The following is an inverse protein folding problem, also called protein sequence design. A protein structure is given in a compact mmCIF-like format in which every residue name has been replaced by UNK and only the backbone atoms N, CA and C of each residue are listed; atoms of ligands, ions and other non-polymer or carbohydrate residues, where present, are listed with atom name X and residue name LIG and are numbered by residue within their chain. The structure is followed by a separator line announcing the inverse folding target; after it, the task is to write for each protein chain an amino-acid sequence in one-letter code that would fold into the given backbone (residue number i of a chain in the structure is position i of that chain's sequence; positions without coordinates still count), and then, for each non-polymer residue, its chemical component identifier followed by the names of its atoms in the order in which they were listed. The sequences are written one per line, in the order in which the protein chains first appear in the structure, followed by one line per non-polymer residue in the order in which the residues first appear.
data_IF_231361902305
#
_entry.id   IF_231361902305
#
_cell.length_a   1.000
_cell.length_b   1.000
_cell.length_c   1.000
_cell.angle_alpha   90.00
_cell.angle_beta   90.00
_cell.angle_gamma   90.00
#
_symmetry.space_group_name_H-M   'P 1'
#
loop_
_entity.id
_entity.type
_entity.pdbx_description
1 polymer ?
#
# COMPACT_ATOMS: atom_id res chain seq x y z
N UNK A 1 10.19 40.03 -10.51
CA UNK A 1 10.22 38.69 -9.26
C UNK A 1 8.99 37.56 -10.20
N UNK A 2 9.89 36.22 -9.64
CA UNK A 2 9.15 35.19 -9.32
C UNK A 2 7.97 35.13 -8.79
N UNK A 3 7.17 34.72 -8.77
CA UNK A 3 5.78 34.56 -8.22
C UNK A 3 5.64 33.49 -7.20
N UNK A 4 5.62 34.01 -5.79
CA UNK A 4 6.23 33.06 -4.42
C UNK A 4 4.84 31.87 -4.38
N UNK A 5 3.68 32.30 -4.78
CA UNK A 5 2.25 31.85 -4.71
C UNK A 5 2.28 30.26 -5.48
N UNK A 6 3.01 30.63 -6.91
CA UNK A 6 2.57 29.46 -7.17
C UNK A 6 2.85 27.69 -7.02
N UNK A 7 3.55 27.55 -5.90
CA UNK A 7 3.76 26.19 -4.88
C UNK A 7 3.27 25.77 -4.07
N UNK A 8 2.77 26.52 -3.05
CA UNK A 8 1.66 26.31 -2.13
C UNK A 8 0.53 25.03 -2.73
N UNK A 9 1.00 24.44 -1.89
CA UNK A 9 -0.55 23.15 -1.96
C UNK A 9 -1.78 23.11 -1.83
N UNK A 10 -2.25 24.27 -1.33
CA UNK A 10 -3.43 25.38 -1.34
C UNK A 10 -3.83 25.66 -2.44
N UNK A 11 -3.26 26.19 -3.37
CA UNK A 11 -3.08 27.09 -4.65
C UNK A 11 -3.46 25.91 -6.13
N UNK A 12 -2.64 24.75 -5.47
CA UNK A 12 -2.73 23.75 -6.35
C UNK A 12 -4.19 22.93 -6.06
N UNK A 13 -4.43 22.87 -4.95
CA UNK A 13 -6.13 22.16 -4.78
C UNK A 13 -6.87 22.83 -5.67
N UNK A 14 -6.92 24.67 -5.13
CA UNK A 14 -8.07 25.42 -5.49
C UNK A 14 -8.20 25.16 -6.71
N UNK A 15 -7.10 24.82 -8.09
CA UNK A 15 -6.87 24.74 -9.10
C UNK A 15 -7.15 23.11 -9.33
N UNK A 16 -7.33 22.24 -8.93
CA UNK A 16 -7.44 21.52 -9.26
C UNK A 16 -9.33 21.04 -9.02
N UNK A 17 -9.74 21.41 -7.79
CA UNK A 17 -11.26 21.56 -7.39
C UNK A 17 -11.40 22.18 -8.92
N UNK A 18 -11.62 23.11 -9.68
CA UNK A 18 -12.41 23.46 -10.95
C UNK A 18 -12.15 22.76 -12.18
N UNK A 19 -11.01 21.39 -11.94
CA UNK A 19 -11.11 20.76 -12.97
C UNK A 19 -12.07 19.81 -13.00
N UNK A 20 -12.65 18.84 -14.38
CA UNK A 20 -13.86 18.14 -14.05
C UNK A 20 -13.82 16.88 -14.16
N UNK A 21 -14.03 16.13 -12.91
CA UNK A 21 -14.46 14.74 -12.79
C UNK A 21 -15.24 14.64 -13.71
N UNK A 22 -14.94 13.39 -14.71
CA UNK A 22 -15.62 12.56 -15.49
C UNK A 22 -16.73 11.74 -15.07
N UNK A 23 -16.16 10.70 -14.10
CA UNK A 23 -16.76 9.86 -13.37
C UNK A 23 -16.18 9.63 -12.12
N UNK A 24 -16.96 9.03 -10.85
CA UNK A 24 -16.00 8.58 -9.65
C UNK A 24 -16.82 7.43 -9.19
N UNK A 25 -16.37 6.23 -8.72
CA UNK A 25 -16.99 5.25 -8.02
C UNK A 25 -16.35 4.86 -6.45
N UNK A 26 -17.48 4.27 -6.03
CA UNK A 26 -16.35 3.47 -4.63
C UNK A 26 -16.57 1.88 -5.36
N UNK A 27 -15.34 1.14 -4.59
CA UNK A 27 -15.05 0.12 -4.76
C UNK A 27 -16.30 -0.89 -4.12
N UNK A 28 -16.68 -1.75 -4.29
CA UNK A 28 -17.36 -2.76 -3.45
C UNK A 28 -16.85 -4.06 -3.11
N UNK A 29 -17.01 -4.16 -1.71
CA UNK A 29 -15.76 -5.24 -1.36
C UNK A 29 -16.63 -6.35 -0.58
N UNK A 30 -16.58 -7.55 -0.24
CA UNK A 30 -17.41 -8.57 -0.08
C UNK A 30 -16.32 -9.23 1.07
N UNK A 31 -16.66 -10.41 1.74
CA UNK A 31 -16.05 -11.24 2.14
C UNK A 31 -15.07 -10.82 3.98
N UNK A 32 -15.73 -9.66 3.84
CA UNK A 32 -15.25 -9.27 4.98
C UNK A 32 -15.56 -8.24 6.33
N UNK A 33 -17.03 -9.12 6.31
CA UNK A 33 -17.90 -8.77 7.62
C UNK A 33 -18.22 -7.47 7.46
N UNK A 34 -18.18 -6.88 8.52
CA UNK A 34 -18.09 -5.24 8.98
C UNK A 34 -17.11 -4.66 9.14
N UNK A 35 -15.88 -5.12 8.21
CA UNK A 35 -14.32 -4.40 8.17
C UNK A 35 -14.62 -3.56 7.36
N UNK A 36 -13.69 -2.16 7.64
CA UNK A 36 -13.93 -1.30 6.45
C UNK A 36 -12.56 -1.93 5.28
N UNK A 37 -11.82 -1.79 4.20
CA UNK A 37 -11.61 -1.89 3.32
C UNK A 37 -11.21 -0.92 2.47
N UNK A 38 -9.75 -0.15 3.17
CA UNK A 38 -9.46 1.15 2.57
C UNK A 38 -7.52 1.04 2.13
N UNK A 39 -7.01 1.92 1.55
CA UNK A 39 -5.71 2.61 1.45
C UNK A 39 -5.08 0.66 -0.14
N UNK A 40 -5.92 0.71 -0.86
CA UNK A 40 -5.85 -0.63 -1.90
C UNK A 40 -4.56 -0.38 -2.25
N UNK A 41 -3.93 -1.52 -2.95
CA UNK A 41 -2.82 -1.04 -4.19
C UNK A 41 -4.09 -1.22 -5.84
N UNK A 42 -3.41 -0.42 -6.83
CA UNK A 42 -3.38 -0.86 -8.55
C UNK A 42 -3.98 -2.27 -8.36
N UNK A 43 -4.98 -2.63 -9.04
CA UNK A 43 -5.13 -3.86 -9.57
C UNK A 43 -3.67 -4.44 -9.94
N UNK A 44 -3.86 -5.70 -9.78
CA UNK A 44 -2.39 -6.97 -10.76
C UNK A 44 -2.53 -8.38 -11.41
N UNK A 45 -2.44 -8.86 -11.43
CA UNK A 45 -2.77 -10.23 -12.07
C UNK A 45 -2.27 -11.12 -10.98
N UNK A 46 -2.68 -12.68 -11.14
CA UNK A 46 -2.00 -13.27 -10.23
C UNK A 46 -2.81 -14.68 -11.21
N UNK A 47 -2.09 -15.52 -11.98
CA UNK A 47 -2.51 -16.37 -12.42
C UNK A 47 -3.71 -16.04 -13.79
N UNK A 48 -3.49 -15.21 -14.47
CA UNK A 48 -4.43 -14.90 -15.46
C UNK A 48 -5.96 -14.22 -14.68
N UNK A 49 -6.16 -14.38 -13.52
CA UNK A 49 -7.18 -13.49 -12.22
C UNK A 49 -7.16 -12.26 -11.95
N UNK A 50 -7.89 -11.19 -12.29
CA UNK A 50 -7.41 -9.74 -11.55
C UNK A 50 -7.43 -9.20 -10.03
N UNK A 51 -6.53 -9.09 -9.47
CA UNK A 51 -6.70 -9.08 -7.71
C UNK A 51 -6.23 -7.45 -7.22
N UNK A 52 -6.46 -7.26 -5.97
CA UNK A 52 -5.81 -6.10 -5.44
C UNK A 52 -5.66 -6.32 -4.09
N UNK A 53 -4.52 -5.97 -3.33
CA UNK A 53 -4.77 -5.90 -1.82
C UNK A 53 -5.61 -4.62 -1.23
N UNK A 54 -5.90 -5.16 0.20
CA UNK A 54 -7.09 -3.76 0.52
C UNK A 54 -6.58 -3.82 2.08
N UNK A 55 -6.22 -3.29 3.22
CA UNK A 55 -6.37 -3.04 4.20
C UNK A 55 -7.60 -3.06 4.68
N UNK A 56 -7.73 -3.85 5.28
CA UNK A 56 -8.76 -4.39 6.23
C UNK A 56 -8.76 -4.21 7.69
N UNK A 57 -9.88 -3.55 8.08
CA UNK A 57 -9.61 -3.02 9.78
C UNK A 57 -11.16 -2.92 10.52
N UNK A 58 -10.87 -3.29 11.64
CA UNK A 58 -12.44 -2.87 12.58
C UNK A 58 -12.46 -1.24 12.41
N UNK A 59 -13.54 -0.82 11.99
CA UNK A 59 -13.53 0.78 12.73
C UNK A 59 -13.30 1.06 13.77
N UNK A 60 -12.14 2.27 14.36
CA UNK A 60 -11.71 2.17 15.80
C UNK A 60 -11.14 1.25 16.37
N UNK A 61 -10.59 0.36 15.83
CA UNK A 61 -9.37 -1.15 15.98
C UNK A 61 -8.41 -0.91 15.23
N UNK A 62 -7.05 -0.24 14.88
CA UNK A 62 -5.96 -0.49 14.20
C UNK A 62 -4.95 -1.13 14.97
N UNK A 63 -5.34 -1.91 15.98
CA UNK A 63 -4.57 -3.28 16.78
C UNK A 63 -5.25 -4.22 15.40
N UNK A 64 -6.05 -4.69 15.19
CA UNK A 64 -5.86 -5.58 14.43
C UNK A 64 -6.45 -5.39 12.50
N UNK A 65 -5.24 -4.94 11.79
CA UNK A 65 -5.17 -4.24 10.99
C UNK A 65 -4.82 -5.86 10.39
N UNK A 66 -4.93 -6.37 9.09
CA UNK A 66 -4.95 -6.85 7.90
C UNK A 66 -4.39 -6.63 6.11
N UNK A 67 -3.85 -7.06 6.10
CA UNK A 67 -3.95 -6.98 4.17
C UNK A 67 -4.47 -8.33 3.76
N UNK A 68 -5.08 -7.70 3.11
CA UNK A 68 -6.19 -9.54 2.24
C UNK A 68 -6.11 -8.65 0.62
N UNK A 69 -6.00 -10.21 0.40
CA UNK A 69 -6.40 -10.40 -1.19
C UNK A 69 -7.67 -10.70 -1.44
N UNK A 70 -7.80 -9.44 -2.64
CA UNK A 70 -9.32 -9.60 -3.22
C UNK A 70 -9.55 -9.71 -4.71
N UNK A 71 -10.10 -10.46 -4.79
CA UNK A 71 -10.39 -10.70 -6.67
C UNK A 71 -11.47 -10.09 -7.31
N UNK A 72 -11.02 -9.75 -8.56
CA UNK A 72 -12.01 -9.25 -9.43
C UNK A 72 -13.38 -9.94 -9.25
N UNK A 73 -14.65 -9.41 -9.08
CA UNK A 73 -15.67 -10.58 -9.62
C UNK A 73 -16.74 -9.23 -10.24
N UNK A 74 -17.00 -9.42 -11.23
CA UNK A 74 -18.17 -8.12 -11.98
C UNK A 74 -17.69 -6.89 -11.53
N UNK A 75 -18.22 -6.01 -10.79
CA UNK A 75 -17.78 -4.72 -10.36
C UNK A 75 -17.57 -4.61 -8.97
N UNK A 76 -17.36 -5.83 -8.56
CA UNK A 76 -17.05 -5.98 -7.08
C UNK A 76 -15.30 -6.87 -6.94
N UNK A 77 -15.13 -6.43 -5.08
CA UNK A 77 -13.78 -7.19 -5.16
C UNK A 77 -14.13 -8.17 -3.99
N UNK A 78 -14.03 -9.52 -4.53
CA UNK A 78 -14.08 -10.73 -3.37
C UNK A 78 -12.94 -11.05 -2.86
N UNK A 79 -12.98 -10.91 -0.96
CA UNK A 79 -11.75 -11.51 -0.32
C UNK A 79 -11.60 -12.92 -0.60
N UNK A 80 -10.30 -13.58 -1.28
CA UNK A 80 -10.04 -15.03 -1.33
C UNK A 80 -9.44 -15.21 -0.12
N UNK A 81 -9.89 -16.48 0.30
CA UNK A 81 -9.27 -17.46 1.99
C UNK A 81 -8.29 -17.67 1.26
N UNK A 82 -7.94 -18.02 0.53
CA UNK A 82 -6.76 -19.06 -0.11
C UNK A 82 -5.85 -18.08 -0.37
N UNK A 83 -5.79 -17.15 -0.32
CA UNK A 83 -4.88 -15.97 -0.46
C UNK A 83 -4.15 -15.97 0.48
N UNK A 84 -2.63 -15.70 1.01
CA UNK A 84 -1.58 -15.35 1.48
C UNK A 84 -2.61 -14.26 2.50
N UNK A 85 -2.36 -14.00 4.02
CA UNK A 85 -2.84 -12.96 4.78
C UNK A 85 -1.84 -12.43 5.49
N UNK A 86 -1.67 -10.90 5.48
CA UNK A 86 -0.50 -10.24 5.87
C UNK A 86 -1.26 -9.38 7.36
N UNK A 87 -0.32 -9.43 8.93
CA UNK A 87 -0.76 -8.45 9.71
C UNK A 87 0.25 -7.48 9.09
N UNK A 88 0.01 -6.62 8.37
CA UNK A 88 0.62 -5.40 8.07
C UNK A 88 -0.38 -4.41 7.67
N UNK A 89 -0.09 -3.34 7.26
CA UNK A 89 -1.21 -2.35 7.02
C UNK A 89 -0.47 -1.97 5.51
N UNK A 90 -1.57 -0.58 4.98
CA UNK A 90 -1.26 0.32 3.66
C UNK A 90 -0.24 -0.71 2.83
N UNK A 91 -0.46 -1.71 1.75
CA UNK A 91 -0.26 -2.82 0.76
C UNK A 91 0.85 -1.94 0.22
N UNK A 92 1.67 -2.58 -0.73
CA UNK A 92 2.00 -2.70 -1.98
C UNK A 92 2.71 -3.53 -2.81
N UNK A 93 2.41 -3.30 -4.34
CA UNK A 93 2.80 -4.34 -5.12
C UNK A 93 3.85 -4.18 -5.60
N UNK A 94 4.81 -4.86 -6.12
CA UNK A 94 5.78 -4.21 -7.04
C UNK A 94 6.49 -5.53 -7.79
N UNK A 95 6.23 -5.72 -9.10
CA UNK A 95 6.66 -6.51 -10.39
C UNK A 95 8.36 -6.16 -10.35
N UNK A 96 9.01 -7.38 -10.23
CA UNK A 96 10.36 -7.40 -10.46
C UNK A 96 10.64 -8.45 -11.68
N UNK A 97 10.98 -8.30 -12.49
CA UNK A 97 11.12 -9.25 -12.91
C UNK A 97 10.13 -10.64 -13.42
N UNK A 98 10.84 -11.62 -13.13
CA UNK A 98 9.99 -12.66 -12.78
C UNK A 98 9.76 -13.22 -11.24
N UNK A 99 9.82 -12.17 -10.48
CA UNK A 99 9.58 -12.29 -9.14
C UNK A 99 8.43 -11.07 -8.82
N UNK A 100 7.85 -11.07 -7.51
CA UNK A 100 6.97 -10.17 -7.07
C UNK A 100 7.58 -9.93 -5.34
N UNK A 101 7.59 -8.24 -5.97
CA UNK A 101 7.46 -7.73 -4.46
C UNK A 101 6.24 -7.50 -3.58
N UNK A 102 5.76 -8.11 -2.36
CA UNK A 102 4.47 -7.37 -1.67
C UNK A 102 5.17 -7.46 -0.55
N UNK A 103 4.72 -5.95 0.01
CA UNK A 103 5.35 -5.29 1.03
C UNK A 103 3.86 -4.60 1.91
N UNK A 104 4.35 -3.95 3.16
CA UNK A 104 3.13 -3.08 3.39
C UNK A 104 4.06 -2.27 5.04
N UNK A 105 3.09 -2.00 5.79
CA UNK A 105 3.90 -1.28 7.05
C UNK A 105 3.78 -2.23 8.44
N UNK A 106 4.44 -2.94 9.13
CA UNK A 106 4.42 -3.30 10.30
C UNK A 106 4.64 -2.33 11.23
N UNK A 107 3.68 -2.40 12.50
CA UNK A 107 3.18 -1.71 13.43
C UNK A 107 3.38 -2.58 14.69
N UNK A 108 4.26 -1.89 15.67
CA UNK A 108 4.57 -2.85 16.67
C UNK A 108 4.19 -2.00 18.00
N UNK A 109 4.06 -2.15 19.02
CA UNK A 109 3.82 -2.32 20.73
C UNK A 109 5.28 -2.66 21.04
N UNK A 110 6.73 -1.59 21.17
CA UNK A 110 8.10 -1.96 22.12
C UNK A 110 7.37 -1.58 23.08
N UNK A 111 7.91 -2.42 24.00
CA UNK A 111 7.47 -2.29 25.71
C UNK A 111 7.94 -1.06 26.17
N UNK A 112 9.26 -0.75 25.67
CA UNK A 112 9.68 0.56 26.35
C UNK A 112 9.86 1.44 25.20
N UNK A 113 8.80 1.59 24.33
CA UNK A 113 8.74 3.31 23.62
C UNK A 113 7.61 3.34 23.86
N UNK A 114 7.40 4.48 24.34
CA UNK A 114 6.25 5.64 24.79
C UNK A 114 4.87 5.61 23.01
N UNK A 115 5.52 5.31 22.10
CA UNK A 115 5.18 5.30 20.86
C UNK A 115 5.12 3.80 19.79
N UNK A 116 3.89 3.36 19.05
CA UNK A 116 4.22 2.38 18.39
C UNK A 116 5.36 2.70 17.65
N UNK A 117 6.27 1.52 17.42
CA UNK A 117 6.84 1.62 16.49
C UNK A 117 6.37 1.09 15.07
N UNK A 118 7.00 1.60 14.01
CA UNK A 118 6.36 1.06 12.58
C UNK A 118 7.52 1.33 11.85
N UNK A 119 7.19 0.28 10.35
CA UNK A 119 8.71 0.12 9.06
C UNK A 119 7.78 -0.50 8.26
N UNK A 120 8.68 -0.18 7.03
CA UNK A 120 8.14 -1.45 5.89
C UNK A 120 8.66 -2.53 5.77
N UNK A 121 8.03 -3.67 5.38
CA UNK A 121 8.39 -4.78 5.43
C UNK A 121 8.45 -5.00 4.47
N UNK A 122 8.88 -6.28 3.65
CA UNK A 122 8.59 -6.67 2.25
C UNK A 122 8.65 -7.92 2.25
N UNK A 123 8.23 -8.98 1.48
CA UNK A 123 8.05 -10.56 1.21
C UNK A 123 8.50 -10.51 -0.45
N UNK A 124 9.20 -11.49 -0.71
CA UNK A 124 9.19 -11.77 -2.44
C UNK A 124 9.29 -13.24 -2.70
N UNK A 125 8.95 -13.59 -3.77
CA UNK A 125 8.76 -14.57 -4.63
C UNK A 125 8.98 -14.42 -6.21
N UNK A 126 8.68 -15.88 -6.80
CA UNK A 126 8.00 -16.41 -7.95
C UNK A 126 6.46 -16.03 -8.01
N UNK A 127 5.63 -16.07 -6.89
CA UNK A 127 4.47 -16.16 -6.64
C UNK A 127 3.93 -15.49 -5.27
N UNK A 128 2.83 -14.85 -5.96
CA UNK A 128 2.12 -14.73 -4.18
C UNK A 128 1.48 -15.30 -3.38
N UNK A 129 1.86 -16.97 -3.61
CA UNK A 129 1.77 -18.16 -2.69
C UNK A 129 2.98 -18.31 -2.19
N UNK A 130 3.98 -18.39 -2.89
CA UNK A 130 5.55 -18.38 -1.64
C UNK A 130 6.10 -17.17 -1.73
N UNK A 131 5.73 -16.61 -0.92
CA UNK A 131 6.23 -15.19 -0.57
C UNK A 131 7.66 -15.79 0.95
N UNK A 132 8.77 -15.07 0.77
CA UNK A 132 9.66 -14.81 1.86
C UNK A 132 9.72 -13.56 2.20
N UNK A 133 9.72 -13.22 3.39
CA UNK A 133 10.42 -12.05 4.13
C UNK A 133 11.73 -11.51 3.67
N UNK A 134 12.04 -10.78 3.29
CA UNK A 134 13.63 -10.64 2.79
C UNK A 134 14.47 -9.71 3.30
N UNK A 135 13.55 -8.48 3.47
CA UNK A 135 14.10 -7.33 4.39
C UNK A 135 12.90 -6.20 5.22
N UNK A 136 12.96 -5.10 5.57
CA UNK A 136 12.76 -4.42 6.53
C UNK A 136 13.19 -2.47 6.19
N UNK A 137 12.37 -2.05 5.97
CA UNK A 137 12.61 -0.24 6.11
C UNK A 137 13.39 -0.01 7.72
N UNK A 138 13.65 1.35 7.79
CA UNK A 138 14.21 1.93 8.85
C UNK A 138 12.62 1.75 9.72
N UNK A 139 12.91 1.73 11.35
CA UNK A 139 12.23 1.99 11.93
C UNK A 139 11.75 3.75 11.94
N UNK A 140 10.17 3.72 12.17
CA UNK A 140 9.99 5.54 11.79
C UNK A 140 9.86 5.76 10.43
N UNK A 141 10.15 4.81 9.20
CA UNK A 141 10.00 5.32 8.17
C UNK A 141 8.59 4.47 7.54
N UNK A 142 7.85 5.31 6.73
CA UNK A 142 6.87 4.10 5.44
C UNK A 142 6.77 4.95 4.43
N UNK A 143 6.13 4.36 3.30
CA UNK A 143 5.81 4.88 1.91
C UNK A 143 7.21 4.48 1.15
N UNK A 144 8.11 3.39 1.68
CA UNK A 144 9.36 3.12 0.42
C UNK A 144 8.69 2.48 -0.54
N UNK A 145 9.25 2.90 -1.53
CA UNK A 145 8.77 2.19 -3.35
C UNK A 145 9.80 1.56 -3.74
N UNK A 146 10.08 0.90 -4.97
CA UNK A 146 10.76 0.43 -5.75
C UNK A 146 10.20 0.79 -7.14
N UNK A 147 11.26 0.97 -8.18
CA UNK A 147 11.32 1.09 -10.07
C UNK A 147 12.35 -0.21 -10.00
N UNK A 148 11.89 -0.95 -11.17
CA UNK A 148 12.61 -1.55 -11.98
C UNK A 148 13.39 -0.65 -13.09
N UNK A 149 14.59 -0.53 -12.95
CA UNK A 149 15.05 0.10 -14.20
C UNK A 149 15.52 -0.70 -15.69
N UNK A 150 15.76 0.19 -16.30
CA UNK A 150 16.17 -0.64 -17.49
C UNK A 150 17.60 -1.06 -17.69
N UNK A 151 18.70 -0.42 -16.61
CA UNK A 151 20.04 -0.85 -16.56
C UNK A 151 20.35 -2.06 -15.83
N UNK A 152 19.13 -2.55 -15.54
CA UNK A 152 18.71 -3.88 -14.62
C UNK A 152 19.48 -3.43 -13.19
N UNK A 153 19.40 -2.44 -12.88
CA UNK A 153 19.54 -1.48 -11.50
C UNK A 153 18.13 -1.84 -10.86
N UNK A 154 17.90 -1.67 -9.30
CA UNK A 154 16.52 -0.97 -8.94
C UNK A 154 16.66 0.47 -8.09
N UNK A 155 15.73 1.36 -8.49
CA UNK A 155 15.03 2.67 -8.12
C UNK A 155 14.55 1.96 -6.56
N UNK A 156 15.20 2.86 -5.35
CA UNK A 156 14.30 3.24 -4.03
C UNK A 156 14.23 4.46 -3.67
N UNK A 157 13.13 4.41 -3.70
CA UNK A 157 12.18 5.75 -2.80
C UNK A 157 12.72 6.02 -1.51
N UNK A 158 12.94 6.45 -1.01
CA UNK A 158 12.77 6.82 0.97
C UNK A 158 11.79 8.12 1.10
N UNK A 159 10.97 7.89 2.10
CA UNK A 159 10.39 9.11 2.65
C UNK A 159 10.99 9.23 4.54
N UNK A 160 11.82 10.16 4.01
CA UNK A 160 12.39 10.48 5.44
C UNK A 160 11.15 11.43 5.90
N UNK A 161 10.96 10.49 7.57
CA UNK A 161 10.09 11.64 8.27
C UNK A 161 11.15 12.44 9.79
N UNK A 162 11.02 13.58 10.23
CA UNK A 162 12.13 14.52 9.95
C UNK A 162 11.70 16.10 10.52
N UNK A 163 12.47 16.76 11.15
CA UNK A 163 12.64 17.65 10.46
C UNK A 163 13.33 18.22 9.20
N UNK A 164 12.99 18.96 8.62
CA UNK A 164 13.19 19.61 7.29
C UNK A 164 14.69 20.22 7.45
N UNK A 165 15.34 19.87 6.51
CA UNK A 165 16.80 20.38 6.55
C UNK A 165 16.43 21.58 5.70
#
# INVERSE_FOLDING_TARGET
MVDKDIGKISNLLNNYDSSRIISSERLIFSGVMQQDVYNVTSPFLVNGEEYLLGRVETRGDERNTKIIFFRKKDNSWEADIRMPIFNLQDPFIFPLRDEIIVGGVEVVQKNWRKYLGYRNVFYMGKDVFYLSRITNGPWGMKGIRFKDLPNGKIGVFTRLQGDRG
#
